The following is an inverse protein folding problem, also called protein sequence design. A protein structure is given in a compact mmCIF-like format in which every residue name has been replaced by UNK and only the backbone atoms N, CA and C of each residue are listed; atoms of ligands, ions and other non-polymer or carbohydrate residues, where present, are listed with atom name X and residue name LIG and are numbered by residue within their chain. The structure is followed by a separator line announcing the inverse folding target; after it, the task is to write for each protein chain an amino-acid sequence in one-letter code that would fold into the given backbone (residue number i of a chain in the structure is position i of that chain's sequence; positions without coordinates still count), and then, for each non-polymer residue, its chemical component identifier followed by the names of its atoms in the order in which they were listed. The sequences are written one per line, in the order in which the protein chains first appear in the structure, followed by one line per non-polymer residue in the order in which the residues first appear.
data_IF_322702213801
#
_entry.id   IF_322702213801
#
_cell.length_a   1.000
_cell.length_b   1.000
_cell.length_c   1.000
_cell.angle_alpha   90.00
_cell.angle_beta   90.00
_cell.angle_gamma   90.00
#
_symmetry.space_group_name_H-M   'P 1'
#
loop_
_entity.id
_entity.type
_entity.pdbx_description
1 polymer ?
#
# COMPACT_ATOMS: atom_id res chain seq x y z
N UNK A 1 -8.82 -11.48 -27.98
CA UNK A 1 -9.15 -11.50 -27.08
C UNK A 1 -8.33 -10.03 -26.55
N UNK A 2 -8.65 -9.26 -27.62
CA UNK A 2 -8.00 -7.95 -27.42
C UNK A 2 -9.47 -6.66 -26.61
N UNK A 3 -10.29 -6.90 -26.93
CA UNK A 3 -11.45 -6.23 -26.52
C UNK A 3 -12.14 -6.16 -25.34
N UNK A 4 -11.78 -6.81 -24.40
CA UNK A 4 -12.24 -7.08 -23.29
C UNK A 4 -13.59 -7.59 -22.75
N UNK A 5 -14.00 -7.92 -21.77
CA UNK A 5 -15.32 -8.35 -21.11
C UNK A 5 -16.28 -6.88 -21.67
N UNK A 6 -17.61 -6.94 -22.02
CA UNK A 6 -18.67 -5.82 -22.29
C UNK A 6 -19.17 -5.30 -20.55
N UNK A 7 -19.51 -4.23 -20.61
CA UNK A 7 -20.11 -3.64 -18.78
C UNK A 7 -21.10 -4.60 -18.68
N UNK A 8 -22.16 -4.82 -19.60
CA UNK A 8 -22.93 -5.66 -19.22
C UNK A 8 -22.80 -6.98 -18.65
N UNK A 9 -21.78 -7.79 -18.88
CA UNK A 9 -21.74 -9.00 -19.42
C UNK A 9 -20.64 -8.88 -17.87
N UNK A 10 -20.14 -7.87 -17.78
CA UNK A 10 -19.61 -8.38 -16.27
C UNK A 10 -20.51 -7.96 -14.83
N UNK A 11 -21.31 -6.59 -15.18
CA UNK A 11 -22.34 -6.95 -14.25
C UNK A 11 -23.44 -8.27 -14.07
N UNK A 12 -23.52 -8.88 -15.22
CA UNK A 12 -24.33 -10.47 -15.02
C UNK A 12 -23.47 -11.29 -14.02
N UNK A 13 -21.99 -11.22 -14.23
CA UNK A 13 -21.39 -12.49 -13.92
C UNK A 13 -20.95 -11.81 -12.26
N UNK A 14 -20.74 -10.47 -11.72
CA UNK A 14 -20.89 -9.75 -10.50
C UNK A 14 -22.21 -10.26 -9.89
N UNK A 15 -23.23 -10.54 -10.63
CA UNK A 15 -24.32 -10.70 -10.03
C UNK A 15 -24.70 -12.59 -9.60
N UNK A 16 -23.98 -13.29 -10.70
CA UNK A 16 -24.13 -14.63 -10.28
C UNK A 16 -23.09 -15.20 -9.50
N UNK A 17 -21.45 -14.57 -9.07
CA UNK A 17 -20.49 -14.96 -8.78
C UNK A 17 -20.32 -14.66 -7.24
N UNK A 18 -20.71 -13.12 -7.62
CA UNK A 18 -20.65 -12.33 -6.28
C UNK A 18 -19.38 -11.20 -6.50
N UNK A 19 -19.22 -10.58 -5.55
CA UNK A 19 -17.88 -9.80 -5.25
C UNK A 19 -16.59 -10.17 -5.35
N UNK A 20 -15.75 -9.65 -5.61
CA UNK A 20 -13.79 -9.99 -5.87
C UNK A 20 -14.05 -10.06 -4.13
N UNK A 21 -14.48 -10.25 -3.16
CA UNK A 21 -13.66 -10.30 -1.61
C UNK A 21 -14.03 -11.32 -1.09
N UNK A 22 -12.52 -11.53 -0.19
CA UNK A 22 -12.50 -12.95 0.86
C UNK A 22 -14.02 -12.82 1.51
N UNK A 23 -14.36 -14.71 1.91
CA UNK A 23 -15.37 -13.78 2.78
C UNK A 23 -15.06 -13.63 4.15
N UNK A 24 -15.99 -12.77 4.79
CA UNK A 24 -15.68 -11.97 5.50
C UNK A 24 -15.60 -12.63 6.93
N UNK A 25 -15.11 -13.16 7.98
CA UNK A 25 -15.03 -13.96 9.35
C UNK A 25 -16.33 -13.69 9.75
N UNK A 26 -17.42 -14.71 10.29
CA UNK A 26 -18.93 -14.49 11.08
C UNK A 26 -18.77 -13.38 11.78
N UNK A 27 -19.04 -12.19 11.84
CA UNK A 27 -19.38 -11.29 12.97
C UNK A 27 -19.61 -11.82 14.16
N UNK A 28 -18.91 -11.50 15.18
CA UNK A 28 -19.26 -11.72 16.82
C UNK A 28 -20.28 -11.56 16.78
N UNK A 29 -21.25 -11.94 17.25
CA UNK A 29 -22.53 -12.03 17.77
C UNK A 29 -22.87 -10.86 18.72
N UNK A 30 -23.53 -9.57 18.69
CA UNK A 30 -23.49 -9.11 20.26
C UNK A 30 -23.57 -9.33 21.47
N UNK A 31 -24.08 -10.26 21.73
CA UNK A 31 -24.27 -10.82 22.92
C UNK A 31 -23.50 -11.91 23.37
N UNK A 32 -22.41 -12.57 22.37
CA UNK A 32 -20.72 -12.47 23.23
C UNK A 32 -19.97 -11.91 22.77
N UNK A 33 -19.88 -10.88 22.73
CA UNK A 33 -19.32 -9.52 22.74
C UNK A 33 -19.56 -9.03 24.52
N UNK A 34 -20.88 -8.65 24.60
CA UNK A 34 -21.11 -8.27 25.77
C UNK A 34 -20.68 -9.25 26.67
N UNK A 35 -20.95 -10.93 26.53
CA UNK A 35 -20.28 -11.44 27.66
C UNK A 35 -18.75 -11.27 27.78
N UNK A 36 -18.21 -11.42 26.60
CA UNK A 36 -16.65 -10.65 26.94
C UNK A 36 -16.20 -9.61 27.89
N UNK A 37 -17.09 -8.57 27.72
CA UNK A 37 -16.82 -7.67 28.50
C UNK A 37 -17.35 -7.92 30.18
N UNK A 38 -18.33 -8.92 30.29
CA UNK A 38 -18.20 -9.96 31.49
C UNK A 38 -17.83 -10.51 32.09
N UNK A 39 -16.65 -11.02 31.30
CA UNK A 39 -15.39 -12.50 31.29
C UNK A 39 -14.16 -11.85 31.45
N UNK A 40 -13.68 -11.02 31.14
CA UNK A 40 -12.62 -10.40 30.83
C UNK A 40 -11.65 -10.80 32.31
N UNK A 41 -10.39 -10.62 32.70
CA UNK A 41 -9.53 -10.72 34.05
C UNK A 41 -9.91 -9.92 35.24
N UNK A 42 -10.32 -8.95 35.35
CA UNK A 42 -11.49 -8.05 36.39
C UNK A 42 -12.43 -8.08 36.65
N UNK A 43 -13.23 -8.56 35.68
CA UNK A 43 -14.95 -9.13 35.92
C UNK A 43 -15.09 -10.41 36.23
N UNK A 44 -14.11 -11.13 35.90
CA UNK A 44 -13.87 -12.52 37.11
C UNK A 44 -13.68 -12.28 38.25
N UNK A 45 -12.79 -11.69 38.71
CA UNK A 45 -12.46 -11.26 39.95
C UNK A 45 -13.49 -10.95 40.65
N UNK A 46 -14.01 -9.48 39.89
CA UNK A 46 -15.42 -9.60 40.68
C UNK A 46 -16.10 -10.76 41.13
N UNK A 47 -16.53 -11.29 40.06
CA UNK A 47 -17.74 -12.40 40.13
C UNK A 47 -17.07 -13.17 41.44
N UNK A 48 -16.07 -13.46 41.74
CA UNK A 48 -15.51 -14.08 42.86
C UNK A 48 -15.87 -13.73 44.17
N UNK A 49 -15.19 -12.57 43.57
CA UNK A 49 -15.62 -11.48 45.23
C UNK A 49 -17.11 -11.21 45.57
N UNK A 50 -18.22 -10.89 44.52
CA UNK A 50 -19.47 -11.27 44.73
C UNK A 50 -19.45 -12.01 45.08
N UNK A 51 -19.43 -13.43 44.84
CA UNK A 51 -19.99 -14.80 45.04
C UNK A 51 -19.38 -14.77 46.85
N UNK A 52 -18.36 -14.63 47.10
CA UNK A 52 -18.10 -14.71 48.34
C UNK A 52 -18.25 -13.89 49.03
N UNK A 53 -18.87 -12.69 48.50
CA UNK A 53 -19.57 -12.00 49.84
C UNK A 53 -21.11 -12.42 50.19
N UNK A 54 -21.58 -13.11 49.32
CA UNK A 54 -23.04 -13.54 49.69
C UNK A 54 -23.05 -15.24 50.23
N UNK A 55 -22.29 -15.88 49.92
CA UNK A 55 -21.67 -16.96 50.75
C UNK A 55 -21.19 -16.61 52.45
N UNK A 56 -20.39 -15.83 52.61
CA UNK A 56 -20.29 -15.20 53.92
C UNK A 56 -21.39 -13.85 54.20
N UNK A 57 -22.77 -14.11 53.48
CA UNK A 57 -23.65 -13.81 54.34
C UNK A 57 -24.40 -12.01 53.85
N UNK A 58 -23.62 -11.48 53.41
CA UNK A 58 -23.94 -10.30 52.87
C UNK A 58 -24.16 -10.06 51.99
N UNK A 59 -25.17 -10.56 51.33
CA UNK A 59 -26.15 -11.00 49.62
C UNK A 59 -25.98 -9.39 49.27
N UNK A 60 -26.54 -8.50 50.12
CA UNK A 60 -26.39 -6.94 49.59
C UNK A 60 -24.97 -6.54 49.08
N UNK A 61 -24.20 -6.91 49.75
CA UNK A 61 -22.65 -6.59 48.89
C UNK A 61 -22.50 -7.35 47.67
N UNK A 62 -22.61 -8.73 47.97
CA UNK A 62 -22.84 -9.41 46.46
C UNK A 62 -23.91 -9.30 45.03
N UNK A 63 -24.98 -8.73 45.94
CA UNK A 63 -26.05 -8.08 44.35
C UNK A 63 -25.26 -6.43 44.26
N UNK A 64 -24.27 -6.00 45.27
CA UNK A 64 -24.19 -5.03 44.47
C UNK A 64 -23.15 -4.74 43.76
N UNK A 65 -21.79 -5.44 43.63
CA UNK A 65 -20.45 -6.32 43.08
C UNK A 65 -20.98 -6.68 41.89
N UNK A 66 -22.20 -7.31 41.64
CA UNK A 66 -23.05 -8.02 40.48
C UNK A 66 -23.44 -7.20 39.57
N UNK A 67 -24.19 -5.49 40.10
CA UNK A 67 -24.75 -4.90 39.50
C UNK A 67 -23.58 -4.32 38.83
N UNK A 68 -22.23 -3.68 39.78
CA UNK A 68 -21.40 -3.33 39.17
C UNK A 68 -20.53 -3.46 38.00
N UNK A 69 -20.37 -5.09 37.64
CA UNK A 69 -19.90 -5.71 36.26
C UNK A 69 -20.96 -5.86 35.35
N UNK A 70 -22.33 -5.70 35.70
CA UNK A 70 -23.05 -5.59 34.70
C UNK A 70 -23.30 -4.11 34.07
N UNK A 71 -23.25 -3.27 34.90
CA UNK A 71 -23.35 -1.75 34.21
C UNK A 71 -22.03 -1.34 33.87
N UNK A 72 -20.69 -1.88 34.51
CA UNK A 72 -19.26 -1.48 33.48
C UNK A 72 -19.43 -2.47 32.02
N UNK A 73 -19.89 -3.71 32.56
CA UNK A 73 -19.85 -4.53 31.32
C UNK A 73 -21.13 -4.20 29.83
N UNK A 74 -21.91 -3.43 30.61
CA UNK A 74 -22.90 -2.79 29.19
C UNK A 74 -22.01 -1.37 28.56
N UNK A 75 -21.74 -0.40 29.70
CA UNK A 75 -21.03 1.19 29.54
C UNK A 75 -19.85 0.44 28.35
N UNK A 76 -19.17 -0.31 28.89
CA UNK A 76 -17.33 -0.34 27.91
C UNK A 76 -18.30 -1.17 26.61
N UNK A 77 -19.15 -2.35 26.47
CA UNK A 77 -19.99 -2.33 25.37
C UNK A 77 -20.46 -1.20 24.49
N UNK A 78 -21.14 -0.56 24.82
CA UNK A 78 -21.82 0.83 24.70
C UNK A 78 -19.87 1.28 23.95
N UNK A 79 -19.17 1.55 24.43
CA UNK A 79 -17.80 2.33 24.09
C UNK A 79 -17.42 1.94 23.12
N UNK A 80 -17.14 -0.15 23.50
CA UNK A 80 -16.25 -0.36 22.57
C UNK A 80 -17.35 -0.66 20.94
N UNK A 81 -18.56 -0.47 20.69
CA UNK A 81 -19.74 0.01 19.82
C UNK A 81 -18.97 0.93 19.09
N UNK A 82 -18.85 2.56 19.52
CA UNK A 82 -18.41 3.40 19.35
C UNK A 82 -17.18 3.34 18.74
N UNK A 83 -16.23 3.24 19.24
CA UNK A 83 -14.58 3.03 18.56
C UNK A 83 -15.18 2.22 17.19
N UNK A 84 -15.69 0.97 17.50
CA UNK A 84 -15.87 0.12 16.56
C UNK A 84 -16.41 0.85 14.73
N UNK A 85 -17.46 1.41 15.13
CA UNK A 85 -18.13 2.16 14.34
C UNK A 85 -17.17 3.18 13.61
N UNK A 86 -16.79 4.12 14.02
CA UNK A 86 -14.88 5.03 14.26
C UNK A 86 -14.17 4.04 12.93
N UNK A 87 -13.94 3.24 13.56
CA UNK A 87 -12.83 2.16 12.85
C UNK A 87 -13.44 1.35 11.44
N UNK A 88 -14.52 1.48 11.35
CA UNK A 88 -15.17 0.71 10.07
C UNK A 88 -15.47 1.94 9.01
N UNK A 89 -15.78 3.15 9.43
CA UNK A 89 -15.67 4.21 8.34
C UNK A 89 -14.83 4.39 8.01
N UNK A 90 -13.28 4.40 8.79
CA UNK A 90 -11.99 4.75 8.22
C UNK A 90 -11.81 3.47 6.93
N UNK A 91 -12.45 2.16 7.73
CA UNK A 91 -12.24 0.80 6.52
C UNK A 91 -12.59 1.50 5.20
N UNK A 92 -13.98 1.69 5.22
CA UNK A 92 -14.85 2.12 4.46
C UNK A 92 -13.91 3.44 3.22
N UNK A 93 -12.96 4.56 3.29
CA UNK A 93 -12.26 5.32 2.81
C UNK A 93 -11.17 4.66 1.95
N UNK A 94 -10.87 3.28 2.20
CA UNK A 94 -9.69 3.01 1.71
C UNK A 94 -10.57 2.24 0.05
N UNK A 95 -9.97 3.08 -1.09
CA UNK A 95 -10.87 2.13 -2.27
C UNK A 95 -9.55 1.77 -2.27
N UNK A 96 -9.94 0.24 -3.04
CA UNK A 96 -8.57 -0.62 -3.48
C UNK A 96 -9.15 -0.32 -4.92
N UNK A 97 -8.38 0.43 -6.49
CA UNK A 97 -8.91 0.27 -7.21
C UNK A 97 -7.85 -0.40 -8.40
N UNK A 98 -8.57 -0.83 -9.49
CA UNK A 98 -7.54 -1.72 -10.48
C UNK A 98 -8.07 -0.97 -11.99
N UNK A 99 -6.95 -1.52 -12.94
CA UNK A 99 -7.07 -0.68 -13.93
C UNK A 99 -7.97 -2.33 -14.81
N UNK A 100 -9.09 -2.09 -15.82
CA UNK A 100 -9.47 -3.11 -16.40
C UNK A 100 -10.02 -2.63 -17.82
N UNK A 101 -9.72 -3.12 -18.85
CA UNK A 101 -10.10 -3.30 -20.23
C UNK A 101 -11.68 -3.74 -20.38
N UNK A 102 -12.68 -3.21 -20.39
CA UNK A 102 -14.05 -3.43 -20.51
C UNK A 102 -14.55 -2.12 -21.81
N UNK A 103 -15.10 -2.76 -22.74
CA UNK A 103 -16.05 -2.39 -24.17
C UNK A 103 -14.70 -1.99 -24.81
N UNK A 104 -13.62 -2.45 -24.99
CA UNK A 104 -12.47 -2.30 -25.91
C UNK A 104 -11.52 -0.97 -25.24
N UNK A 105 -11.67 -0.74 -23.69
CA UNK A 105 -11.58 0.77 -22.97
C UNK A 105 -10.67 0.60 -21.68
N UNK A 106 -9.48 1.03 -21.41
CA UNK A 106 -9.51 1.25 -20.04
C UNK A 106 -10.37 1.41 -19.27
N UNK A 107 -10.67 1.08 -18.20
CA UNK A 107 -11.46 2.10 -17.21
C UNK A 107 -10.79 1.23 -15.72
N UNK A 108 -10.38 1.90 -14.68
CA UNK A 108 -10.96 2.06 -13.66
C UNK A 108 -11.65 1.47 -12.40
N UNK A 109 -11.94 0.60 -11.71
CA UNK A 109 -12.77 0.03 -11.21
C UNK A 109 -12.37 -0.21 -10.08
N UNK A 110 -14.00 -0.48 -9.34
CA UNK A 110 -13.19 -1.18 -7.40
C UNK A 110 -12.53 -2.89 -7.64
N UNK A 111 -11.76 -2.65 -6.80
CA UNK A 111 -11.12 -4.85 -6.99
C UNK A 111 -12.62 -5.24 -7.10
N UNK A 112 -13.16 -5.06 -5.83
CA UNK A 112 -14.44 -5.57 -5.27
C UNK A 112 -15.50 -5.88 -6.81
N UNK A 113 -15.58 -4.87 -7.67
CA UNK A 113 -16.24 -5.49 -8.95
C UNK A 113 -15.20 -6.19 -10.21
N UNK A 114 -14.06 -6.68 -9.93
CA UNK A 114 -13.51 -7.60 -10.69
C UNK A 114 -14.10 -8.68 -10.83
N UNK A 115 -14.10 -8.89 -12.45
CA UNK A 115 -14.95 -10.41 -12.43
C UNK A 115 -14.08 -11.31 -13.04
N UNK A 116 -14.07 -12.28 -13.03
CA UNK A 116 -13.34 -14.17 -13.71
C UNK A 116 -13.58 -13.39 -15.46
N UNK A 117 -12.78 -13.22 -16.06
CA UNK A 117 -12.67 -13.05 -17.17
C UNK A 117 -12.46 -11.77 -17.82
N UNK A 118 -12.38 -10.68 -16.84
CA UNK A 118 -11.97 -8.93 -16.83
C UNK A 118 -10.51 -9.40 -17.34
N UNK A 119 -9.80 -8.09 -18.38
CA UNK A 119 -8.28 -8.08 -18.91
C UNK A 119 -8.08 -6.85 -17.77
N UNK A 120 -7.08 -7.36 -16.66
CA UNK A 120 -6.43 -6.27 -15.81
C UNK A 120 -5.66 -5.69 -16.76
N UNK A 121 -5.32 -4.62 -16.64
CA UNK A 121 -3.93 -3.83 -17.02
C UNK A 121 -2.86 -3.71 -16.25
N UNK A 122 -1.61 -3.95 -16.13
CA UNK A 122 -0.89 -4.44 -14.88
C UNK A 122 0.82 -3.31 -15.12
N UNK A 123 0.87 -2.43 -14.20
CA UNK A 123 1.77 -1.51 -14.58
C UNK A 123 2.66 -1.92 -13.08
N UNK A 124 3.99 -1.32 -12.87
CA UNK A 124 4.64 -1.32 -12.23
C UNK A 124 4.08 -0.96 -10.72
N UNK A 125 4.24 -1.05 -9.60
CA UNK A 125 3.66 -0.96 -8.33
C UNK A 125 2.16 -1.51 -8.05
N UNK A 126 1.37 -1.90 -9.37
CA UNK A 126 0.36 -2.01 -9.63
C UNK A 126 -0.10 -3.52 -8.27
N UNK A 127 -0.70 -3.49 -7.08
CA UNK A 127 -1.06 -4.86 -6.58
C UNK A 127 -2.31 -5.31 -8.01
N UNK A 128 -1.73 -6.66 -7.81
CA UNK A 128 -2.96 -7.93 -8.77
C UNK A 128 -4.09 -7.99 -7.88
N UNK A 129 -5.14 -8.06 -8.15
CA UNK A 129 -6.29 -7.56 -7.33
C UNK A 129 -6.92 -8.93 -7.61
N UNK A 130 -7.09 -9.85 -8.08
CA UNK A 130 -7.13 -11.22 -8.87
C UNK A 130 -6.31 -12.16 -9.48
N UNK A 131 -6.51 -13.53 -8.94
CA UNK A 131 -5.51 -14.73 -9.93
C UNK A 131 -5.48 -14.04 -11.58
N UNK A 132 -4.60 -14.22 -12.41
CA UNK A 132 -4.87 -13.53 -13.60
C UNK A 132 -3.71 -14.98 -14.32
N UNK A 133 -3.89 -15.09 -15.85
CA UNK A 133 -3.31 -15.58 -16.50
C UNK A 133 -2.88 -14.24 -17.21
N UNK A 134 -1.19 -14.38 -17.23
CA UNK A 134 -0.72 -13.17 -18.53
C UNK A 134 -1.30 -13.79 -20.07
N UNK A 135 -1.79 -12.59 -20.70
CA UNK A 135 -1.84 -12.71 -21.89
C UNK A 135 -0.92 -11.68 -22.69
N UNK A 136 -0.43 -10.79 -22.36
CA UNK A 136 0.49 -10.23 -22.69
C UNK A 136 1.29 -9.65 -21.58
N UNK A 137 2.77 -9.52 -22.06
CA UNK A 137 3.74 -8.37 -21.05
C UNK A 137 4.88 -8.38 -21.89
N UNK A 138 5.81 -6.90 -21.00
CA UNK A 138 6.63 -6.84 -21.91
C UNK A 138 7.73 -6.50 -20.74
N UNK A 139 8.62 -7.21 -20.22
CA UNK A 139 9.62 -7.64 -19.16
C UNK A 139 8.67 -7.45 -17.63
N UNK A 140 7.74 -8.30 -17.98
CA UNK A 140 6.77 -8.30 -16.64
C UNK A 140 7.29 -8.97 -15.58
N UNK A 141 7.41 -8.64 -14.37
CA UNK A 141 7.79 -9.43 -13.15
C UNK A 141 7.00 -8.75 -12.13
N UNK A 142 6.88 -9.95 -10.70
CA UNK A 142 6.32 -9.66 -9.66
C UNK A 142 6.84 -9.93 -8.43
N UNK A 143 6.62 -9.46 -7.30
CA UNK A 143 6.58 -9.44 -6.25
C UNK A 143 6.10 -10.49 -5.49
N UNK A 144 6.30 -11.89 -5.45
CA UNK A 144 5.58 -13.01 -4.81
C UNK A 144 5.87 -12.87 -2.95
N UNK A 145 6.89 -12.31 -2.54
CA UNK A 145 7.27 -12.12 -1.29
C UNK A 145 6.20 -12.49 -0.67
N UNK A 146 4.87 -11.36 -0.70
CA UNK A 146 3.62 -11.82 0.08
C UNK A 146 3.21 -13.18 0.45
N UNK A 147 3.61 -14.07 -0.91
CA UNK A 147 3.22 -15.95 -0.71
C UNK A 147 3.90 -16.58 -0.36
N UNK A 148 5.42 -16.63 -0.89
CA UNK A 148 6.43 -16.98 -1.07
C UNK A 148 7.34 -16.58 0.25
N UNK A 149 7.71 -15.66 0.60
CA UNK A 149 8.48 -15.03 1.49
C UNK A 149 9.84 -15.01 0.73
N UNK A 150 10.00 -14.90 -0.52
CA UNK A 150 11.26 -14.48 -1.02
C UNK A 150 10.51 -13.09 -1.72
N UNK A 151 12.33 -12.66 -1.66
CA UNK A 151 12.21 -11.14 -2.37
C UNK A 151 12.70 -11.38 -3.63
N UNK A 152 12.76 -11.95 -3.80
CA UNK A 152 13.11 -11.94 -5.93
C UNK A 152 11.89 -11.79 -6.49
N UNK A 153 12.25 -10.95 -7.11
CA UNK A 153 11.07 -10.67 -8.40
C UNK A 153 11.49 -11.89 -9.17
N UNK A 154 9.74 -12.52 -9.65
CA UNK A 154 9.43 -13.82 -10.03
C UNK A 154 9.40 -13.34 -11.87
N UNK A 155 9.85 -13.11 -12.83
CA UNK A 155 9.74 -12.64 -14.15
C UNK A 155 7.86 -13.77 -14.82
N UNK A 156 7.05 -13.43 -15.94
CA UNK A 156 5.94 -13.49 -15.75
C UNK A 156 6.04 -13.54 -17.82
N UNK A 157 5.85 -14.98 -18.10
CA UNK A 157 5.91 -14.59 -19.43
C UNK A 157 4.36 -15.11 -19.83
N UNK A 158 3.88 -14.79 -21.32
CA UNK A 158 2.45 -15.57 -21.46
C UNK A 158 2.04 -16.50 -21.44
N UNK A 159 1.05 -16.65 -20.78
CA UNK A 159 0.53 -17.74 -20.42
C UNK A 159 0.88 -18.03 -18.88
N UNK A 160 1.37 -17.41 -18.21
CA UNK A 160 1.76 -18.01 -16.76
C UNK A 160 0.66 -17.26 -15.80
N UNK A 161 0.85 -17.35 -14.79
CA UNK A 161 0.04 -17.14 -13.88
C UNK A 161 0.99 -15.72 -12.52
N UNK A 162 -0.26 -15.21 -12.20
CA UNK A 162 0.12 -14.41 -11.49
C UNK A 162 -0.77 -14.07 -10.52
N UNK A 163 -0.60 -13.89 -9.37
CA UNK A 163 -1.52 -14.26 -8.15
C UNK A 163 -1.89 -12.81 -7.57
N UNK A 164 -3.09 -12.90 -7.00
CA UNK A 164 -3.73 -11.95 -5.99
C UNK A 164 -2.87 -11.65 -4.93
N UNK A 165 -3.02 -10.09 -4.81
CA UNK A 165 -2.08 -9.44 -3.11
C UNK A 165 -0.97 -9.58 -3.75
N UNK A 166 -0.11 -10.03 -4.71
CA UNK A 166 1.46 -9.86 -5.66
C UNK A 166 1.54 -8.44 -6.20
N UNK A 167 2.55 -8.04 -5.76
CA UNK A 167 3.00 -6.45 -6.86
C UNK A 167 3.42 -6.73 -7.89
N UNK A 168 3.36 -5.93 -9.02
CA UNK A 168 3.97 -5.96 -10.38
C UNK A 168 5.97 -4.84 -10.22
N UNK A 169 6.56 -6.18 -9.92
CA UNK A 169 7.78 -5.52 -9.76
C UNK A 169 8.06 -4.55 -10.86
N UNK A 170 8.28 -4.99 -11.97
CA UNK A 170 8.74 -4.75 -13.01
C UNK A 170 8.23 -4.94 -14.37
N UNK A 171 8.11 -3.91 -15.29
CA UNK A 171 7.40 -4.31 -16.89
C UNK A 171 5.91 -4.03 -16.55
N UNK A 172 5.07 -3.50 -18.02
CA UNK A 172 3.90 -3.79 -18.26
C UNK A 172 3.22 -4.53 -18.88
N UNK A 173 2.10 -5.52 -18.32
CA UNK A 173 0.97 -5.93 -19.60
C UNK A 173 -0.11 -6.33 -19.20
N UNK A 174 -0.95 -7.08 -19.62
CA UNK A 174 -2.32 -7.01 -19.64
C UNK A 174 -2.52 -8.98 -19.06
N UNK A 175 -3.12 -9.80 -18.10
CA UNK A 175 -3.64 -10.45 -17.32
C UNK A 175 -5.18 -10.93 -17.67
N UNK A 176 -5.91 -11.98 -17.64
CA UNK A 176 -6.86 -12.26 -17.68
C UNK A 176 -7.15 -12.82 -16.44
N UNK A 177 -8.46 -12.50 -15.52
CA UNK A 177 -8.81 -13.34 -14.71
C UNK A 177 -9.22 -13.97 -14.38
N UNK A 178 -8.62 -15.50 -13.99
CA UNK A 178 -8.77 -16.85 -13.59
C UNK A 178 -9.71 -17.09 -12.42
N UNK A 179 -9.03 -16.63 -11.47
CA UNK A 179 -10.13 -16.82 -9.99
C UNK A 179 -10.17 -15.51 -9.41
N UNK A 180 -11.32 -15.49 -8.80
CA UNK A 180 -11.76 -14.49 -8.10
C UNK A 180 -12.12 -14.81 -6.31
N UNK A 181 -11.98 -14.13 -5.35
CA UNK A 181 -12.62 -14.20 -3.94
C UNK A 181 -11.65 -15.35 -3.86
N UNK A 182 -12.39 -16.02 -3.14
CA UNK A 182 -12.20 -17.34 -2.32
C UNK A 182 -11.77 -18.35 -3.21
N UNK A 183 -12.04 -18.42 -4.65
CA UNK A 183 -11.21 -19.14 -5.59
C UNK A 183 -9.56 -19.01 -5.74
N UNK A 184 -9.24 -17.60 -5.22
CA UNK A 184 -7.85 -17.14 -5.51
C UNK A 184 -6.70 -17.96 -4.52
N UNK A 185 -5.68 -18.27 -4.85
CA UNK A 185 -4.24 -18.83 -4.30
C UNK A 185 -4.10 -18.62 -2.73
N UNK A 186 -4.43 -17.45 -3.02
CA UNK A 186 -4.41 -16.06 -1.37
C UNK A 186 -5.66 -16.79 -0.90
N UNK A 187 -6.53 -16.97 -0.88
CA UNK A 187 -7.40 -17.50 -0.13
C UNK A 187 -7.30 -18.80 0.36
N UNK A 188 -6.57 -19.61 -0.31
CA UNK A 188 -6.20 -20.79 0.09
C UNK A 188 -5.44 -21.12 0.91
N UNK A 189 -3.97 -20.76 1.06
CA UNK A 189 -3.61 -20.50 1.79
C UNK A 189 -3.87 -19.29 3.12
N UNK A 190 -4.88 -18.38 2.94
CA UNK A 190 -5.09 -17.73 4.24
C UNK A 190 -6.17 -19.05 4.57
N UNK A 191 -6.68 -19.47 4.15
CA UNK A 191 -7.73 -20.68 4.76
C UNK A 191 -6.48 -21.95 5.60
N UNK A 192 -5.60 -22.13 4.63
CA UNK A 192 -4.87 -23.26 5.41
C UNK A 192 -4.37 -22.77 6.52
N UNK A 193 -4.10 -21.02 6.69
CA UNK A 193 -3.15 -20.35 7.52
C UNK A 193 -3.92 -19.02 8.55
N UNK A 194 -5.34 -19.93 8.52
CA UNK A 194 -6.47 -19.17 9.79
C UNK A 194 -5.76 -19.43 11.30
N UNK A 195 -4.33 -19.86 11.21
CA UNK A 195 -4.29 -19.88 12.51
C UNK A 195 -2.59 -18.68 13.02
N UNK A 196 -2.46 -18.29 11.91
CA UNK A 196 -1.26 -17.05 12.36
C UNK A 196 -1.56 -16.35 12.67
N UNK A 197 -1.56 -16.16 14.29
CA UNK A 197 -1.89 -15.31 15.42
C UNK A 197 -0.91 -14.20 15.35
N UNK A 198 -1.72 -12.92 14.67
CA UNK A 198 -0.91 -11.71 14.70
C UNK A 198 -0.22 -11.56 16.16
N UNK A 199 1.31 -11.08 16.12
CA UNK A 199 1.80 -10.52 17.48
C UNK A 199 0.74 -9.45 18.24
N UNK A 200 0.51 -9.93 19.82
CA UNK A 200 -0.02 -8.77 20.31
C UNK A 200 0.63 -7.43 20.35
N UNK A 201 0.02 -6.25 20.13
CA UNK A 201 1.03 -4.97 20.39
C UNK A 201 1.72 -4.82 21.61
N UNK A 202 2.96 -3.85 21.40
CA UNK A 202 3.56 -3.64 22.78
C UNK A 202 2.93 -2.94 24.46
N UNK A 203 1.63 -2.23 23.29
CA UNK A 203 0.52 -1.73 24.10
C UNK A 203 -0.31 -2.82 25.16
N UNK A 204 -0.62 -3.74 24.29
CA UNK A 204 -1.76 -4.77 25.11
C UNK A 204 -0.39 -5.68 26.06
N UNK A 205 0.82 -5.88 25.51
CA UNK A 205 1.48 -6.36 26.65
C UNK A 205 1.54 -5.72 27.91
N UNK A 206 2.45 -4.53 27.54
CA UNK A 206 2.45 -3.73 28.66
C UNK A 206 0.77 -3.51 29.40
N UNK A 207 -0.52 -3.28 29.24
CA UNK A 207 -1.46 -3.47 29.88
C UNK A 207 -1.52 -5.00 29.99
N UNK A 208 -1.15 -5.85 29.48
CA UNK A 208 -1.73 -7.20 30.70
C UNK A 208 -0.52 -7.33 31.55
N UNK A 209 0.61 -6.71 31.66
CA UNK A 209 1.44 -6.29 32.91
C UNK A 209 0.94 -5.58 34.18
N UNK A 210 0.41 -4.49 33.94
CA UNK A 210 -0.13 -3.91 34.39
C UNK A 210 -1.57 -4.32 35.06
N UNK A 211 -2.20 -4.67 34.44
CA UNK A 211 -3.60 -5.47 35.04
C UNK A 211 -3.19 -6.19 36.10
N UNK A 212 -2.07 -7.37 36.01
CA UNK A 212 -1.59 -8.37 36.98
C UNK A 212 -0.94 -7.53 37.93
N UNK A 213 -0.01 -6.59 37.67
CA UNK A 213 0.17 -5.81 39.24
C UNK A 213 -0.57 -5.48 39.91
N UNK A 214 -1.74 -4.58 39.22
CA UNK A 214 -2.48 -4.16 40.18
C UNK A 214 -3.58 -5.06 40.53
N UNK A 215 -3.79 -6.27 39.77
CA UNK A 215 -4.50 -7.06 40.33
C UNK A 215 -3.75 -8.19 41.50
N UNK A 216 -2.48 -8.32 41.41
CA UNK A 216 -1.47 -9.18 42.94
C UNK A 216 -1.60 -7.66 43.66
N UNK A 217 -1.49 -6.75 43.49
CA UNK A 217 -1.67 -5.38 44.79
C UNK A 217 -2.98 -5.48 45.38
N UNK A 218 -3.78 -5.25 44.60
CA UNK A 218 -5.51 -5.68 45.25
C UNK A 218 -5.62 -7.07 45.97
N UNK A 219 -5.31 -8.12 45.61
CA UNK A 219 -5.15 -8.79 46.63
C UNK A 219 -4.25 -9.04 47.61
N UNK A 220 -3.17 -8.62 47.64
CA UNK A 220 -2.22 -8.68 48.46
C UNK A 220 -2.66 -7.53 49.73
N UNK A 221 -3.13 -6.27 49.30
CA UNK A 221 -3.20 -5.48 50.42
C UNK A 221 -5.24 -6.01 51.00
N UNK A 222 -5.84 -6.53 50.14
CA UNK A 222 -6.87 -7.11 50.73
C UNK A 222 -6.52 -8.55 51.62
N UNK A 223 -5.88 -9.10 51.50
CA UNK A 223 -5.41 -10.05 52.62
C UNK A 223 -4.27 -9.88 53.61
N UNK A 224 -4.08 -8.85 53.17
CA UNK A 224 -3.19 -7.83 54.65
C UNK A 224 -4.18 -7.53 55.42
N UNK A 225 -5.16 -6.26 55.16
CA UNK A 225 -6.08 -5.68 55.45
C UNK A 225 -7.30 -6.82 56.38
N UNK A 226 -7.34 -8.33 55.74
CA UNK A 226 -7.79 -9.93 56.29
C UNK A 226 -7.26 -9.80 57.65
N UNK A 227 -5.52 -10.16 57.24
CA UNK A 227 -4.96 -10.51 58.56
C UNK A 227 -5.04 -9.36 60.07
N UNK A 228 -4.85 -8.07 59.14
CA UNK A 228 -5.04 -7.19 60.41
C UNK A 228 -6.38 -6.99 61.26
N UNK A 229 -7.57 -7.57 60.47
CA UNK A 229 -8.76 -7.54 60.93
C UNK A 229 -8.72 -8.77 61.85
N UNK A 230 -8.23 -9.57 61.49
CA UNK A 230 -7.88 -10.91 62.31
C UNK A 230 -7.18 -10.69 64.30
N UNK A 231 -6.01 -10.13 63.77
CA UNK A 231 -5.33 -9.44 64.74
C UNK A 231 -6.28 -8.89 65.62
N UNK A 232 -6.92 -7.95 65.30
CA UNK A 232 -7.75 -6.66 66.36
C UNK A 232 -9.12 -7.32 66.88
N UNK A 233 -9.29 -8.74 66.51
CA UNK A 233 -10.04 -9.24 67.60
C UNK A 233 -11.47 -9.92 66.39
N UNK A 234 -11.33 -9.10 65.54
CA UNK A 234 -12.95 -8.77 64.66
C UNK A 234 -12.99 -10.33 63.88
N UNK A 235 -14.36 -10.56 64.48
CA UNK A 235 -14.76 -12.34 63.11
C UNK A 235 -14.05 -12.14 61.74
N UNK A 236 -13.99 -13.30 61.60
CA UNK A 236 -13.02 -13.80 60.03
C UNK A 236 -14.71 -13.39 58.85
N UNK A 237 -15.47 -13.51 59.18
CA UNK A 237 -16.41 -13.18 58.24
C UNK A 237 -16.46 -11.40 57.88
N UNK A 238 -16.13 -10.46 58.82
CA UNK A 238 -16.62 -9.14 58.96
C UNK A 238 -15.06 -8.78 58.33
N UNK A 239 -13.73 -9.75 58.99
CA UNK A 239 -12.65 -9.34 57.70
C UNK A 239 -12.67 -9.43 56.43
N UNK A 240 -13.04 -10.77 56.55
CA UNK A 240 -13.39 -11.15 54.76
C UNK A 240 -14.49 -10.33 53.95
N UNK A 241 -15.36 -9.72 54.34
CA UNK A 241 -16.29 -9.12 53.89
C UNK A 241 -15.40 -6.90 53.13
N UNK A 242 -14.63 -7.04 54.46
CA UNK A 242 -13.57 -5.69 54.38
C UNK A 242 -12.50 -6.14 53.51
N UNK A 243 -11.90 -7.15 53.50
CA UNK A 243 -11.39 -7.57 52.26
C UNK A 243 -11.62 -7.11 50.69
N UNK A 244 -12.94 -8.12 50.96
CA UNK A 244 -13.74 -8.02 49.41
C UNK A 244 -13.86 -6.72 48.93
N UNK A 245 -14.18 -5.83 49.74
CA UNK A 245 -14.74 -4.16 49.66
C UNK A 245 -13.32 -3.63 49.01
N UNK A 246 -12.56 -3.68 49.72
CA UNK A 246 -10.71 -2.99 49.64
C UNK A 246 -10.33 -3.66 47.86
N UNK A 247 -10.77 -5.41 47.71
CA UNK A 247 -9.87 -5.74 46.71
C UNK A 247 -10.54 -5.06 45.67
N UNK A 248 -12.18 -5.07 45.68
CA UNK A 248 -12.54 -4.46 44.40
C UNK A 248 -12.75 -3.21 44.46
N UNK A 249 -12.55 -2.46 45.62
CA UNK A 249 -12.17 -0.75 45.34
C UNK A 249 -11.25 -0.41 44.34
N UNK A 250 -10.12 -1.46 44.37
CA UNK A 250 -8.71 -1.76 44.16
C UNK A 250 -8.97 -1.32 42.23
N UNK A 251 -9.84 -2.11 41.75
CA UNK A 251 -9.97 -2.62 40.45
C UNK A 251 -9.97 -1.27 39.31
N UNK A 252 -9.02 -1.17 38.62
CA UNK A 252 -9.45 0.19 37.35
C UNK A 252 -10.46 -0.54 36.27
N UNK A 253 -11.73 -0.85 36.77
CA UNK A 253 -12.33 -1.19 35.27
C UNK A 253 -12.80 -0.42 34.66
N UNK A 254 -12.37 1.05 34.61
CA UNK A 254 -12.52 1.89 32.77
C UNK A 254 -11.32 1.74 32.22
N UNK A 255 -10.27 0.71 32.85
CA UNK A 255 -8.87 1.36 31.94
C UNK A 255 -8.79 0.88 30.79
N UNK A 256 -9.40 -0.71 30.30
CA UNK A 256 -9.44 -1.46 28.80
C UNK A 256 -10.71 -0.46 27.46
N UNK A 257 -11.70 0.32 27.97
CA UNK A 257 -12.60 1.53 27.64
C UNK A 257 -12.11 2.54 27.11
N UNK A 258 -11.37 2.75 27.79
CA UNK A 258 -10.78 4.54 27.80
C UNK A 258 -9.46 4.12 26.95
N UNK A 259 -8.80 3.18 27.21
CA UNK A 259 -7.90 2.83 25.86
C UNK A 259 -8.12 2.58 24.45
N UNK A 260 -8.88 1.79 24.34
CA UNK A 260 -9.52 1.65 22.85
C UNK A 260 -10.08 2.74 22.25
N UNK A 261 -10.76 3.73 23.16
CA UNK A 261 -11.49 4.84 22.52
C UNK A 261 -10.08 5.97 22.47
N UNK A 262 -9.20 5.93 23.36
CA UNK A 262 -8.33 6.77 22.99
C UNK A 262 -7.59 6.07 21.66
N UNK A 263 -7.55 5.09 21.14
CA UNK A 263 -6.56 4.81 19.86
C UNK A 263 -7.55 4.76 19.11
N UNK A 264 -8.85 4.74 19.02
CA UNK A 264 -9.96 5.05 17.43
C UNK A 264 -10.26 6.92 17.87
N UNK A 265 -9.73 7.30 18.76
CA UNK A 265 -10.02 9.08 18.30
C UNK A 265 -8.43 9.46 18.04
N UNK A 266 -7.09 8.85 18.51
CA UNK A 266 -5.78 8.95 17.19
C UNK A 266 -5.91 8.41 15.94
N UNK A 267 -6.44 7.48 15.35
CA UNK A 267 -6.65 6.93 14.48
C UNK A 267 -7.60 7.89 13.63
N UNK A 268 -8.62 8.59 14.30
CA UNK A 268 -9.67 9.68 13.57
C UNK A 268 -8.88 10.80 13.32
N UNK A 269 -7.97 11.24 14.31
CA UNK A 269 -6.84 12.53 14.03
C UNK A 269 -6.15 11.80 12.89
N UNK A 270 -5.54 11.22 12.45
CA UNK A 270 -4.39 10.46 11.19
C UNK A 270 -5.30 10.60 10.33
N UNK A 271 -6.26 10.10 10.38
CA UNK A 271 -7.19 10.00 8.96
C UNK A 271 -7.62 11.46 8.12
N UNK A 272 -8.11 12.58 9.56
CA UNK A 272 -8.06 14.07 9.02
C UNK A 272 -6.66 14.26 8.35
N UNK A 273 -5.73 13.59 8.33
CA UNK A 273 -4.26 14.15 7.89
C UNK A 273 -3.98 13.61 6.52
N UNK A 274 -4.78 12.53 5.80
CA UNK A 274 -5.22 11.64 5.29
C UNK A 274 -4.20 10.40 5.40
N UNK A 275 -3.98 10.14 6.40
CA UNK A 275 -3.12 8.83 7.01
C UNK A 275 -3.96 8.27 7.30
N UNK A 276 -4.98 6.97 6.50
CA UNK A 276 -5.64 6.28 7.35
C UNK A 276 -5.09 4.88 7.84
N UNK A 277 -5.86 4.45 9.29
CA UNK A 277 -5.68 3.39 9.90
C UNK A 277 -6.29 2.57 9.63
N UNK A 278 -5.90 0.98 9.57
CA UNK A 278 -6.95 -0.64 9.22
C UNK A 278 -6.92 -1.36 10.99
N UNK A 279 -6.38 -0.95 11.39
CA UNK A 279 -5.84 -1.29 13.21
C UNK A 279 -6.18 -0.39 14.34
N UNK A 280 -6.55 -0.61 14.77
CA UNK A 280 -6.23 0.70 16.08
C UNK A 280 -4.76 0.59 16.74
N UNK A 281 -4.27 -0.79 16.83
CA UNK A 281 -3.11 -1.09 17.65
C UNK A 281 -1.96 -0.51 16.63
N UNK A 282 -2.57 0.10 15.29
CA UNK A 282 -1.06 0.25 14.55
C UNK A 282 -1.26 1.74 14.98
N UNK A 283 -1.77 2.45 15.64
CA UNK A 283 -1.68 3.97 16.09
C UNK A 283 -0.51 4.04 16.81
N UNK A 284 -0.55 3.12 18.10
CA UNK A 284 0.20 3.16 18.95
C UNK A 284 1.72 2.03 18.44
N UNK A 285 1.56 1.23 17.37
CA UNK A 285 2.76 0.34 16.70
C UNK A 285 3.93 1.84 15.71
N UNK A 286 3.03 2.76 14.96
CA UNK A 286 3.81 3.76 15.04
C UNK A 286 4.54 4.55 15.35
N UNK A 287 3.75 5.13 16.99
CA UNK A 287 4.54 5.87 18.37
C UNK A 287 5.59 4.94 18.56
N UNK A 288 5.85 4.09 18.75
CA UNK A 288 6.85 3.09 19.29
C UNK A 288 7.35 2.58 18.55
N UNK A 289 7.50 2.52 16.95
CA UNK A 289 8.80 2.34 15.98
C UNK A 289 10.32 3.01 16.38
N UNK A 290 11.31 2.37 16.09
CA UNK A 290 12.57 2.48 16.26
C UNK A 290 13.37 2.57 14.87
N UNK A 291 12.92 1.40 14.08
CA UNK A 291 13.67 1.32 12.78
C UNK A 291 12.18 1.51 11.58
N UNK A 292 12.17 2.76 10.64
CA UNK A 292 11.94 2.61 9.44
C UNK A 292 12.19 2.21 8.37
N UNK A 293 11.86 0.72 8.06
CA UNK A 293 12.18 0.21 6.53
C UNK A 293 11.36 0.59 5.46
N UNK A 294 11.93 1.28 4.55
CA UNK A 294 11.40 1.95 3.42
C UNK A 294 11.86 1.96 2.18
N UNK A 295 10.54 0.96 1.39
CA UNK A 295 10.85 1.07 -0.06
C UNK A 295 10.94 2.11 -0.96
N UNK A 296 12.31 2.22 -1.59
CA UNK A 296 12.53 3.29 -2.34
C UNK A 296 11.50 3.61 -3.12
N UNK A 297 10.97 2.88 -4.33
CA UNK A 297 10.09 2.99 -6.08
C UNK A 297 8.80 3.20 -5.19
N UNK A 298 8.14 4.14 -5.92
CA UNK A 298 6.42 4.71 -5.42
C UNK A 298 6.64 5.33 -3.84
N UNK A 299 7.65 4.93 -3.14
CA UNK A 299 7.54 5.64 -1.45
C UNK A 299 8.47 6.55 -1.14
N UNK A 300 9.91 6.30 -1.08
CA UNK A 300 10.62 7.70 -1.47
C UNK A 300 10.64 8.89 -2.73
N UNK A 301 10.36 7.72 -3.93
CA UNK A 301 10.34 8.19 -5.37
C UNK A 301 8.92 8.61 -5.57
N UNK A 302 8.45 9.22 -6.40
CA UNK A 302 7.23 9.23 -7.27
C UNK A 302 7.03 8.67 -8.36
N UNK A 303 8.28 7.49 -8.39
CA UNK A 303 8.47 6.16 -9.62
C UNK A 303 7.88 6.87 -10.92
N UNK A 304 8.39 8.02 -11.35
CA UNK A 304 7.62 8.86 -12.37
C UNK A 304 9.50 8.87 -12.92
N UNK A 305 9.24 8.45 -14.27
CA UNK A 305 11.46 8.75 -14.57
C UNK A 305 11.12 10.19 -15.16
N UNK A 306 11.89 11.11 -14.69
CA UNK A 306 12.25 12.15 -15.12
C UNK A 306 13.73 12.56 -15.71
N UNK A 307 13.72 13.30 -17.03
CA UNK A 307 14.93 13.97 -17.42
C UNK A 307 14.98 14.91 -16.64
N UNK A 308 16.45 15.03 -15.74
CA UNK A 308 17.01 15.70 -15.11
C UNK A 308 18.59 16.75 -15.34
N UNK A 309 18.71 16.15 -16.75
CA UNK A 309 20.25 15.89 -17.28
C UNK A 309 20.00 15.70 -18.83
N UNK A 310 20.51 16.61 -19.59
CA UNK A 310 20.69 16.39 -20.69
C UNK A 310 22.22 17.09 -21.33
N UNK A 311 23.03 16.57 -21.97
CA UNK A 311 24.54 16.61 -22.83
C UNK A 311 24.37 16.84 -24.07
N UNK A 312 24.69 17.41 -24.39
CA UNK A 312 24.97 17.95 -26.36
C UNK A 312 27.08 18.70 -26.18
N UNK A 313 27.22 18.40 -27.30
CA UNK A 313 28.39 19.17 -27.43
C UNK A 313 28.45 20.57 -27.27
N UNK A 314 27.21 21.15 -27.53
CA UNK A 314 26.71 22.51 -27.11
C UNK A 314 27.04 22.92 -25.91
N UNK A 315 27.03 22.00 -24.83
CA UNK A 315 26.86 22.17 -23.43
C UNK A 315 26.23 21.43 -22.71
N UNK A 316 25.75 21.42 -21.39
CA UNK A 316 25.30 20.43 -20.66
C UNK A 316 23.64 21.43 -19.74
N UNK A 317 22.43 21.15 -20.27
CA UNK A 317 21.31 21.67 -19.65
C UNK A 317 20.73 20.71 -18.14
N UNK A 318 20.47 21.52 -17.77
CA UNK A 318 19.42 21.09 -16.08
C UNK A 318 18.65 20.80 -16.22
N UNK A 319 17.63 20.16 -15.63
CA UNK A 319 15.93 20.42 -16.36
C UNK A 319 15.57 20.02 -14.02
N UNK A 320 15.21 21.09 -13.74
CA UNK A 320 14.14 20.97 -12.47
C UNK A 320 12.74 21.40 -12.64
N UNK A 321 12.19 20.06 -12.82
CA UNK A 321 10.67 19.78 -12.64
C UNK A 321 10.48 18.12 -12.36
N UNK A 322 9.86 17.79 -11.94
CA UNK A 322 9.24 16.42 -11.48
C UNK A 322 8.12 16.12 -11.89
N UNK A 323 8.51 14.83 -12.73
CA UNK A 323 7.27 14.23 -13.31
C UNK A 323 7.28 14.63 -14.45
N UNK A 324 5.69 14.26 -14.84
CA UNK A 324 5.40 14.55 -16.27
C UNK A 324 4.79 15.60 -16.95
N UNK A 325 5.05 16.58 -16.16
CA UNK A 325 4.03 17.88 -16.47
C UNK A 325 5.03 18.92 -17.14
N UNK A 326 4.41 19.40 -18.18
CA UNK A 326 5.56 20.35 -19.44
C UNK A 326 5.74 21.88 -18.64
N UNK A 327 5.86 21.65 -17.43
CA UNK A 327 6.15 23.01 -16.68
C UNK A 327 7.46 22.25 -16.01
N UNK A 328 8.66 23.31 -16.32
CA UNK A 328 10.16 22.93 -15.39
C UNK A 328 10.76 24.20 -15.92
N UNK A 329 12.11 24.06 -14.85
CA UNK A 329 13.16 25.22 -14.85
C UNK A 329 14.16 24.76 -15.87
N UNK A 330 14.43 25.22 -16.57
CA UNK A 330 15.43 24.57 -17.79
C UNK A 330 16.79 25.64 -17.92
N UNK A 331 18.16 24.79 -17.15
CA UNK A 331 18.89 25.84 -16.99
C UNK A 331 20.24 25.34 -17.68
N UNK A 332 20.52 26.69 -18.68
CA UNK A 332 21.80 26.12 -19.59
C UNK A 332 21.94 27.66 -20.63
N UNK A 333 23.31 27.31 -21.32
CA UNK A 333 23.80 28.19 -22.33
C UNK A 333 21.91 27.78 -23.74
N UNK A 334 21.77 29.21 -24.25
CA UNK A 334 20.72 29.57 -25.66
C UNK A 334 21.32 28.29 -26.47
N UNK A 335 22.21 28.10 -26.63
CA UNK A 335 23.00 27.04 -27.77
C UNK A 335 22.52 25.78 -27.19
N UNK A 336 22.71 25.19 -25.87
CA UNK A 336 22.67 24.17 -24.98
C UNK A 336 21.23 23.94 -25.18
N UNK A 337 20.42 24.62 -24.72
CA UNK A 337 18.92 24.29 -25.13
C UNK A 337 18.25 23.93 -26.16
N UNK A 338 18.82 24.56 -27.76
CA UNK A 338 18.85 24.32 -28.95
C UNK A 338 19.02 22.71 -28.79
N UNK A 339 20.30 22.73 -29.03
CA UNK A 339 21.06 21.44 -29.14
C UNK A 339 19.94 20.09 -28.37
N UNK A 340 19.56 20.67 -26.92
CA UNK A 340 18.94 19.54 -26.10
C UNK A 340 17.40 19.55 -26.97
N UNK A 341 16.75 20.74 -27.48
CA UNK A 341 15.79 20.29 -28.18
C UNK A 341 15.60 19.59 -29.44
N UNK A 342 16.72 19.76 -30.16
CA UNK A 342 16.65 18.64 -31.04
C UNK A 342 16.91 17.32 -31.00
N UNK A 343 17.81 17.11 -29.66
CA UNK A 343 17.92 15.42 -29.22
C UNK A 343 16.66 15.03 -28.78
N UNK A 344 16.52 15.87 -27.76
CA UNK A 344 14.48 15.54 -27.25
C UNK A 344 13.68 15.34 -28.55
N UNK A 345 12.91 16.04 -29.43
CA UNK A 345 12.64 15.67 -30.32
C UNK A 345 13.47 14.41 -31.15
N UNK A 346 14.25 14.15 -31.65
CA UNK A 346 15.16 12.66 -32.09
C UNK A 346 14.76 12.01 -31.07
N UNK A 347 15.03 12.07 -30.01
CA UNK A 347 14.51 10.55 -28.81
C UNK A 347 13.35 10.77 -29.10
N UNK A 348 12.15 11.44 -28.84
CA UNK A 348 10.58 11.30 -28.75
C UNK A 348 10.12 10.79 -29.89
N UNK A 349 10.95 10.90 -31.45
CA UNK A 349 10.19 10.29 -32.52
C UNK A 349 11.00 9.02 -32.64
N UNK A 350 11.76 8.58 -31.97
CA UNK A 350 11.79 7.42 -31.83
C UNK A 350 11.26 5.89 -30.72
N UNK A 351 10.49 7.51 -29.80
CA UNK A 351 9.60 6.80 -28.98
C UNK A 351 8.10 6.46 -29.43
N UNK A 352 7.57 5.61 -28.61
CA UNK A 352 5.74 5.09 -28.64
C UNK A 352 5.18 5.78 -27.50
N UNK A 353 6.16 5.74 -25.97
CA UNK A 353 5.45 6.12 -24.99
C UNK A 353 5.43 8.30 -24.71
N UNK A 354 4.17 8.33 -24.78
CA UNK A 354 3.83 9.86 -24.35
C UNK A 354 2.92 10.06 -22.85
N UNK A 355 2.50 11.95 -22.87
CA UNK A 355 2.52 12.18 -21.56
C UNK A 355 0.84 12.55 -22.21
N UNK A 356 0.01 12.27 -20.94
CA UNK A 356 -1.29 13.27 -21.05
C UNK A 356 -1.60 13.29 -19.83
N UNK A 357 -2.48 14.52 -20.06
CA UNK A 357 -3.24 15.12 -18.55
C UNK A 357 -4.67 14.25 -18.62
N UNK A 358 -4.98 13.78 -17.81
CA UNK A 358 -6.01 12.79 -17.00
C UNK A 358 -6.47 13.87 -15.76
N UNK A 359 -7.44 14.23 -15.42
CA UNK A 359 -7.60 14.76 -14.46
C UNK A 359 -7.01 15.59 -13.45
N UNK A 360 -6.46 16.69 -14.78
CA UNK A 360 -5.65 17.50 -13.69
C UNK A 360 -4.32 17.18 -13.48
N UNK A 361 -3.97 15.38 -13.60
CA UNK A 361 -2.60 15.23 -13.60
C UNK A 361 -1.63 14.52 -14.90
N UNK A 362 -0.28 14.97 -15.26
CA UNK A 362 -0.14 14.25 -16.41
C UNK A 362 0.41 12.76 -15.76
N UNK A 363 0.04 12.30 -16.94
CA UNK A 363 0.73 10.39 -16.62
C UNK A 363 1.14 10.05 -18.01
N UNK A 364 2.39 8.71 -17.73
CA UNK A 364 2.74 8.27 -18.85
C UNK A 364 1.50 7.43 -19.49
N UNK A 365 1.32 7.65 -20.94
CA UNK A 365 0.59 6.78 -21.22
C UNK A 365 1.50 5.19 -22.26
N UNK A 366 1.59 4.45 -21.96
CA UNK A 366 2.97 3.37 -22.39
C UNK A 366 4.47 3.46 -21.44
N UNK A 367 5.60 3.47 -22.25
CA UNK A 367 6.90 3.35 -21.51
C UNK A 367 7.22 4.66 -20.54
N UNK A 368 7.64 4.25 -19.54
CA UNK A 368 7.63 5.20 -18.41
C UNK A 368 8.85 6.34 -18.96
N UNK A 369 9.62 5.71 -19.46
CA UNK A 369 11.29 6.32 -20.00
C UNK A 369 11.30 6.72 -21.17
N UNK A 370 10.10 6.06 -21.97
CA UNK A 370 9.43 7.00 -23.22
C UNK A 370 8.42 8.41 -23.12
N UNK A 371 7.70 8.15 -21.90
CA UNK A 371 7.03 9.28 -21.92
C UNK A 371 7.70 10.84 -21.05
N UNK A 372 9.32 10.66 -20.45
CA UNK A 372 10.23 11.26 -20.08
C UNK A 372 10.29 12.13 -21.49
N UNK A 373 10.61 11.55 -22.08
CA UNK A 373 11.65 12.11 -23.62
C UNK A 373 9.91 12.88 -24.29
N UNK A 374 8.88 12.64 -24.05
CA UNK A 374 7.46 13.53 -24.41
C UNK A 374 7.67 15.32 -23.44
N UNK A 375 7.71 14.44 -22.05
CA UNK A 375 7.62 15.46 -21.01
C UNK A 375 8.79 16.75 -21.32
N UNK A 376 9.52 16.33 -21.29
CA UNK A 376 10.77 16.88 -22.23
C UNK A 376 11.01 17.41 -23.13
N UNK A 377 10.58 16.82 -24.44
CA UNK A 377 10.36 17.78 -25.36
C UNK A 377 9.44 19.19 -25.22
N UNK A 378 8.26 18.67 -24.38
CA UNK A 378 7.47 19.87 -24.61
C UNK A 378 8.16 21.01 -23.15
N UNK A 379 8.67 20.58 -22.35
CA UNK A 379 9.28 21.88 -21.56
C UNK A 379 10.07 22.92 -22.16
N UNK A 380 10.91 21.96 -23.20
CA UNK A 380 12.02 22.40 -24.26
C UNK A 380 11.28 23.42 -24.87
N UNK A 381 10.32 23.11 -25.30
CA UNK A 381 8.95 23.72 -26.27
C UNK A 381 8.29 25.00 -25.63
N UNK A 382 8.54 25.04 -24.09
CA UNK A 382 7.31 25.65 -23.91
C UNK A 382 6.13 25.86 -23.45
N UNK A 383 5.35 24.50 -24.36
CA UNK A 383 4.15 24.11 -24.82
C UNK A 383 3.64 22.84 -24.00
N UNK A 384 2.56 22.82 -23.48
CA UNK A 384 1.42 21.85 -23.43
C UNK A 384 1.30 20.48 -24.45
N UNK A 385 1.05 21.48 -25.16
CA UNK A 385 0.67 20.76 -26.63
C UNK A 385 1.36 19.71 -26.92
N UNK A 386 0.89 18.78 -27.89
CA UNK A 386 1.85 17.35 -28.49
C UNK A 386 2.38 17.67 -29.62
N UNK A 387 3.79 17.58 -29.69
CA UNK A 387 5.07 18.03 -30.26
C UNK A 387 4.86 17.32 -31.47
N UNK A 388 4.90 18.21 -32.50
CA UNK A 388 4.10 17.78 -33.80
C UNK A 388 5.76 16.43 -34.85
N UNK A 389 5.77 15.51 -34.87
CA UNK A 389 6.48 14.66 -35.05
C UNK A 389 6.52 14.37 -36.55
N UNK A 390 7.93 14.25 -36.82
CA UNK A 390 7.82 13.86 -38.53
C UNK A 390 7.66 12.46 -38.49
N UNK A 391 6.53 12.06 -40.22
CA UNK A 391 6.19 10.86 -40.03
C UNK A 391 7.35 10.05 -40.09
N UNK A 392 7.01 8.62 -39.58
CA UNK A 392 7.67 7.92 -39.48
C UNK A 392 7.86 6.47 -40.32
N UNK A 393 8.77 6.39 -41.42
CA UNK A 393 8.95 5.12 -42.66
C UNK A 393 8.83 3.63 -41.64
N UNK A 394 9.72 3.80 -40.99
CA UNK A 394 9.65 2.40 -40.66
C UNK A 394 9.98 3.00 -38.99
N UNK A 395 9.68 1.57 -38.38
CA UNK A 395 10.42 1.73 -37.09
C UNK A 395 11.12 0.16 -36.92
N UNK A 396 11.77 0.03 -35.80
CA UNK A 396 12.80 -1.27 -35.35
C UNK A 396 12.96 -0.72 -33.56
N UNK A 397 11.80 -1.23 -33.37
CA UNK A 397 11.50 -1.30 -32.08
C UNK A 397 12.46 -1.98 -31.05
N UNK A 398 12.66 -1.56 -29.81
CA UNK A 398 13.49 -2.27 -28.90
C UNK A 398 13.78 -4.13 -28.93
N UNK A 399 15.06 -3.77 -28.68
CA UNK A 399 15.55 -5.17 -28.71
C UNK A 399 16.72 -5.42 -27.61
N UNK A 400 16.17 -6.23 -26.95
CA UNK A 400 17.66 -6.56 -25.85
C UNK A 400 18.95 -7.08 -26.16
N UNK A 401 18.95 -7.51 -27.06
CA UNK A 401 20.02 -8.16 -27.80
C UNK A 401 20.75 -6.87 -28.38
N UNK A 402 20.47 -5.83 -29.05
CA UNK A 402 20.84 -4.36 -29.99
C UNK A 402 20.52 -3.38 -28.98
N UNK A 403 19.68 -3.44 -28.03
CA UNK A 403 19.81 -2.50 -26.61
C UNK A 403 19.30 -1.02 -26.82
N UNK A 404 18.86 -0.82 -27.86
CA UNK A 404 18.88 0.50 -29.01
C UNK A 404 17.29 0.41 -29.60
N UNK A 405 16.69 1.09 -29.71
CA UNK A 405 15.53 1.31 -30.36
C UNK A 405 15.77 2.39 -31.54
N UNK A 406 15.31 2.39 -33.19
CA UNK A 406 15.53 3.14 -34.28
C UNK A 406 14.24 3.24 -35.43
N UNK A 407 14.46 4.32 -35.56
CA UNK A 407 13.03 4.93 -36.84
C UNK A 407 13.77 5.39 -37.82
N UNK A 408 13.32 4.93 -38.78
CA UNK A 408 13.43 5.77 -40.38
C UNK A 408 12.61 6.80 -40.86
N UNK A 409 12.90 8.32 -40.71
CA UNK A 409 11.80 9.30 -40.99
C UNK A 409 12.69 9.81 -42.31
N UNK A 410 12.01 10.67 -43.27
CA UNK A 410 11.95 10.69 -44.68
C UNK A 410 13.80 11.22 -44.53
N UNK A 411 14.85 10.82 -45.09
CA UNK A 411 16.39 10.75 -45.05
C UNK A 411 16.72 10.96 -44.35
N UNK A 412 16.23 10.26 -42.87
CA UNK A 412 17.12 10.37 -41.64
C UNK A 412 16.99 9.11 -40.92
N UNK A 413 18.01 8.62 -40.22
CA UNK A 413 17.76 7.62 -39.06
C UNK A 413 17.71 8.17 -37.62
N UNK A 414 17.13 8.29 -36.55
CA UNK A 414 16.83 8.36 -35.53
C UNK A 414 17.17 7.34 -34.87
N UNK A 415 18.00 7.36 -33.75
CA UNK A 415 18.68 6.23 -32.69
C UNK A 415 18.45 6.92 -31.30
N UNK A 416 17.96 5.90 -30.42
CA UNK A 416 17.73 5.74 -28.75
C UNK A 416 18.02 4.34 -28.21
N UNK A 417 19.34 4.56 -26.62
CA UNK A 417 19.20 3.33 -26.41
C UNK A 417 20.45 3.51 -25.33
N UNK A 418 21.05 2.17 -25.05
CA UNK A 418 21.85 2.43 -23.94
C UNK A 418 23.35 2.79 -25.08
N UNK A 419 24.14 3.60 -23.61
CA UNK A 419 24.98 4.41 -24.59
C UNK A 419 25.89 4.14 -25.22
N UNK A 420 26.67 2.61 -24.83
CA UNK A 420 27.79 1.66 -25.49
C UNK A 420 27.24 1.38 -26.78
N UNK A 421 25.95 1.18 -26.87
CA UNK A 421 25.44 0.34 -28.07
C UNK A 421 25.15 1.21 -28.94
N UNK A 422 24.91 2.83 -28.31
CA UNK A 422 24.63 3.64 -30.01
C UNK A 422 26.29 4.50 -29.92
N UNK A 423 26.94 4.86 -29.19
CA UNK A 423 28.49 5.83 -28.60
C UNK A 423 29.15 4.75 -29.90
N UNK A 424 29.07 3.60 -29.58
CA UNK A 424 30.33 2.56 -30.43
C UNK A 424 29.84 3.01 -32.15
N UNK A 425 28.63 3.63 -32.93
CA UNK A 425 28.24 3.58 -33.92
C UNK A 425 28.58 4.70 -34.41
N UNK A 426 28.60 5.64 -33.80
CA UNK A 426 28.59 7.10 -34.16
C UNK A 426 30.29 7.66 -34.51
N UNK A 427 30.18 8.13 -35.59
CA UNK A 427 31.75 8.70 -36.30
C UNK A 427 32.15 9.94 -35.35
N UNK A 428 31.07 10.69 -35.34
CA UNK A 428 31.12 11.95 -33.80
C UNK A 428 30.92 11.57 -32.66
N UNK A 429 31.72 10.02 -32.23
CA UNK A 429 31.37 10.16 -30.70
C UNK A 429 32.74 10.68 -29.81
N UNK A 430 33.10 11.69 -29.36
CA UNK A 430 34.35 12.45 -29.19
C UNK A 430 34.89 11.77 -27.49
N UNK A 431 36.14 12.57 -26.99
CA UNK A 431 36.01 11.63 -25.82
C UNK A 431 34.98 12.46 -24.51
N UNK A 432 35.28 13.84 -24.95
CA UNK A 432 34.13 14.44 -24.35
C UNK A 432 32.59 14.02 -24.14
N UNK A 433 31.91 13.11 -25.03
CA UNK A 433 30.48 12.05 -24.59
C UNK A 433 31.26 11.20 -23.74
N UNK A 434 32.06 10.61 -23.93
CA UNK A 434 32.01 9.59 -22.98
C UNK A 434 32.73 9.88 -21.58
N UNK A 435 33.67 11.51 -21.31
CA UNK A 435 33.29 12.01 -19.65
C UNK A 435 32.31 12.06 -19.57
N UNK A 436 31.29 13.09 -20.31
CA UNK A 436 29.67 13.03 -19.85
C UNK A 436 28.98 11.82 -19.25
N UNK A 437 29.19 10.73 -20.24
CA UNK A 437 28.35 9.36 -20.09
C UNK A 437 29.08 9.14 -18.11
N UNK A 438 30.13 9.20 -18.11
CA UNK A 438 31.15 8.89 -16.52
C UNK A 438 30.25 9.61 -16.06
N UNK A 439 30.30 11.01 -16.29
CA UNK A 439 29.96 12.22 -14.87
C UNK A 439 28.24 11.92 -14.13
N UNK A 440 27.65 11.92 -15.79
CA UNK A 440 26.58 11.53 -15.35
C UNK A 440 25.83 9.97 -14.60
N UNK A 441 26.73 9.20 -15.00
CA UNK A 441 26.66 8.08 -14.05
C UNK A 441 27.43 7.59 -12.74
N UNK A 442 28.04 8.36 -12.50
CA UNK A 442 28.69 8.54 -11.17
C UNK A 442 27.74 9.31 -10.02
N UNK A 443 26.95 9.95 -11.05
CA UNK A 443 25.65 10.52 -9.73
C UNK A 443 24.21 9.20 -9.87
N UNK A 444 24.85 8.52 -10.28
CA UNK A 444 23.74 7.51 -9.71
C UNK A 444 22.26 7.69 -10.98
N UNK A 445 22.51 8.10 -12.49
CA UNK A 445 21.70 8.89 -13.17
C UNK A 445 21.61 7.61 -14.13
N UNK A 446 20.26 7.15 -14.87
CA UNK A 446 19.71 6.39 -15.84
C UNK A 446 20.44 6.96 -17.31
N UNK A 447 21.37 6.91 -18.02
CA UNK A 447 21.80 7.46 -18.95
C UNK A 447 21.37 6.65 -20.29
N UNK A 448 20.68 7.51 -20.97
CA UNK A 448 20.13 6.90 -22.83
C UNK A 448 20.93 7.81 -23.37
N UNK A 449 21.87 7.22 -24.73
CA UNK A 449 22.06 7.82 -25.61
C UNK A 449 20.95 8.08 -26.92
N UNK A 450 21.44 9.19 -27.46
CA UNK A 450 20.73 9.54 -28.93
C UNK A 450 21.43 10.22 -29.91
N UNK A 451 20.87 9.40 -30.97
CA UNK A 451 21.79 9.65 -32.44
C UNK A 451 20.70 9.74 -33.88
N UNK A 452 21.68 10.47 -34.39
CA UNK A 452 21.16 10.80 -35.93
C UNK A 452 21.74 10.86 -36.84
N UNK A 453 21.08 10.10 -37.67
CA UNK A 453 21.91 10.01 -39.10
C UNK A 453 21.33 10.47 -40.54
N UNK A 454 21.76 11.33 -40.94
CA UNK A 454 21.30 11.66 -42.11
C UNK A 454 21.63 11.41 -43.33
N UNK A 455 20.87 11.59 -44.45
CA UNK A 455 21.55 10.31 -45.98
C UNK A 455 22.54 12.16 -46.44
N UNK A 456 23.75 11.51 -46.90
CA UNK A 456 24.87 12.17 -47.27
C UNK A 456 25.65 12.54 -46.23
N UNK A 457 25.88 12.20 -45.23
CA UNK A 457 26.70 12.53 -44.24
C UNK A 457 27.21 11.24 -43.70
#
# INVERSE_FOLDING_TARGET
MAVGLSQVEAERRLREHGPNRLPRPRPVPAWRRLLAEMTHFFALMLWVAGLLAVVAGMPQLGIAIFVIIVVNGVFAFAQEGRAEQAAQRLRELLPATAQVRRDGAPRVVDVVDVVRGDVVLLTPGDRVPADLVIVSGDGLSFDTSTLTGESVPEAAEPGGPAYAGTYVAAGSGTGSVVATAADTRLAGIAHLTDTVRHPTSPLAQEISRVVRIVAIIAVAVGFAFFGLSLTLGSPARDGLLFAIGVTVALVPEGLLPTMTLSMAMGAQRMAQRNALVRHLEAVETLGSTTFICTDKTGTLTRNQMTAVQVWTPSGILHIDGVGYAPTGEVTGDEEAVEAARRLAHTALTASQGRVREQDGNWVAVGDPMEAAFDALARRLDGSPDPVQLPAVLQRFSFDPSRRRESVLVDGALFVKGAPDAVLERCTASTTASRAALEAMTAQGLRVLAVAERRDGV
#
